data_IF_453118073675
#
_entry.id   IF_453118073675
#
_cell.length_a   1.000
_cell.length_b   1.000
_cell.length_c   1.000
_cell.angle_alpha   90.00
_cell.angle_beta   90.00
_cell.angle_gamma   90.00
#
_symmetry.space_group_name_H-M   'P 1'
#
loop_
_entity.id
_entity.type
_entity.pdbx_description
1 polymer ?
#
# COMPACT_ATOMS: atom_id res chain seq x y z
N UNK A 1 -34.92 46.25 -42.60
CA UNK A 1 -34.17 46.05 -41.89
C UNK A 1 -33.91 45.80 -40.68
N UNK A 2 -34.53 44.78 -40.30
CA UNK A 2 -33.85 43.07 -39.85
C UNK A 2 -34.02 42.15 -39.26
N UNK A 3 -35.15 41.40 -39.94
CA UNK A 3 -35.45 40.20 -38.81
C UNK A 3 -34.70 39.04 -39.49
N UNK A 4 -33.92 38.82 -40.28
CA UNK A 4 -33.15 38.15 -40.32
C UNK A 4 -32.16 38.37 -39.06
N UNK A 5 -31.34 39.10 -38.92
CA UNK A 5 -30.38 39.39 -38.04
C UNK A 5 -31.09 38.66 -36.80
N UNK A 6 -32.13 38.50 -36.33
CA UNK A 6 -32.64 37.39 -35.22
C UNK A 6 -32.62 36.09 -35.10
N UNK A 7 -33.12 35.79 -36.58
CA UNK A 7 -33.46 34.47 -36.72
C UNK A 7 -31.35 33.88 -37.12
N UNK A 8 -30.57 34.70 -37.50
CA UNK A 8 -29.10 34.23 -37.19
C UNK A 8 -28.31 34.15 -36.33
N UNK A 9 -28.99 34.76 -35.15
CA UNK A 9 -28.53 35.13 -33.65
C UNK A 9 -29.15 33.90 -32.97
N UNK A 10 -30.32 33.72 -33.28
CA UNK A 10 -30.69 32.26 -32.53
C UNK A 10 -30.46 31.02 -32.98
N UNK A 11 -30.15 30.64 -34.14
CA UNK A 11 -29.49 29.69 -34.94
C UNK A 11 -27.81 29.76 -34.44
N UNK A 12 -27.02 30.61 -34.08
CA UNK A 12 -25.94 30.92 -33.59
C UNK A 12 -26.33 30.15 -31.77
N UNK A 13 -26.98 30.99 -31.26
CA UNK A 13 -26.85 30.94 -29.88
C UNK A 13 -27.52 29.63 -29.47
N UNK A 14 -28.40 28.31 -30.45
CA UNK A 14 -28.76 27.08 -29.97
C UNK A 14 -27.56 26.43 -30.84
N UNK A 15 -27.08 26.83 -31.52
CA UNK A 15 -25.45 25.85 -31.82
C UNK A 15 -24.38 25.89 -30.71
N UNK A 16 -24.12 27.42 -29.88
CA UNK A 16 -23.72 26.87 -28.84
C UNK A 16 -23.54 26.67 -28.08
N UNK A 17 -25.15 26.45 -27.41
CA UNK A 17 -25.72 25.77 -26.10
C UNK A 17 -25.66 24.39 -26.78
N UNK A 18 -25.90 23.76 -27.76
CA UNK A 18 -25.43 22.18 -28.21
C UNK A 18 -24.01 22.25 -28.12
N UNK A 19 -23.13 23.13 -28.32
CA UNK A 19 -21.49 22.67 -28.42
C UNK A 19 -21.31 22.93 -26.82
N UNK A 20 -21.44 23.46 -26.12
CA UNK A 20 -21.43 23.56 -24.35
C UNK A 20 -22.32 22.36 -23.90
N UNK A 21 -23.05 21.95 -24.49
CA UNK A 21 -23.80 21.02 -23.59
C UNK A 21 -22.69 19.21 -24.02
N UNK A 22 -22.32 19.73 -25.56
CA UNK A 22 -21.64 18.62 -26.16
C UNK A 22 -20.45 18.17 -25.29
N UNK A 23 -19.60 19.41 -24.92
CA UNK A 23 -18.50 19.62 -24.11
C UNK A 23 -18.94 19.36 -22.75
N UNK A 24 -18.91 19.63 -22.18
CA UNK A 24 -19.64 18.86 -20.79
C UNK A 24 -20.25 17.37 -20.66
N UNK A 25 -20.71 16.74 -21.44
CA UNK A 25 -21.00 15.66 -21.99
C UNK A 25 -19.74 14.94 -21.98
N UNK A 26 -18.93 15.23 -22.94
CA UNK A 26 -17.82 14.99 -23.62
C UNK A 26 -16.84 14.93 -21.92
N UNK A 27 -17.03 15.75 -21.51
CA UNK A 27 -15.38 16.10 -20.28
C UNK A 27 -16.06 15.09 -19.46
N UNK A 28 -17.46 15.45 -19.02
CA UNK A 28 -17.92 14.18 -17.54
C UNK A 28 -17.97 12.58 -18.43
N UNK A 29 -17.97 12.44 -19.26
CA UNK A 29 -17.94 10.87 -19.86
C UNK A 29 -15.88 10.61 -19.77
N UNK A 30 -14.67 11.45 -19.91
CA UNK A 30 -13.47 11.35 -20.11
C UNK A 30 -13.52 10.13 -18.79
N UNK A 31 -13.65 9.25 -18.78
CA UNK A 31 -13.39 7.89 -17.71
C UNK A 31 -12.24 8.03 -16.58
N UNK A 32 -12.42 7.96 -15.60
CA UNK A 32 -11.31 7.84 -14.44
C UNK A 32 -10.47 5.97 -15.04
N UNK A 33 -9.78 6.29 -15.37
CA UNK A 33 -8.91 4.74 -15.62
C UNK A 33 -9.21 4.29 -14.47
N UNK A 34 -9.74 2.95 -14.69
CA UNK A 34 -9.89 1.53 -13.45
C UNK A 34 -8.76 1.19 -13.00
N UNK A 35 -7.71 1.68 -12.65
CA UNK A 35 -6.66 0.63 -11.98
C UNK A 35 -6.76 -0.30 -10.94
N UNK A 36 -6.46 -1.35 -11.47
CA UNK A 36 -6.71 -2.91 -10.93
C UNK A 36 -5.82 -2.84 -9.41
N UNK A 37 -5.43 -1.91 -8.55
CA UNK A 37 -5.35 -1.61 -7.32
C UNK A 37 -6.01 -2.32 -6.61
N UNK A 38 -5.24 -3.37 -5.65
CA UNK A 38 -6.24 -3.81 -4.31
C UNK A 38 -6.04 -2.78 -3.28
N UNK A 39 -7.60 -2.46 -2.69
CA UNK A 39 -7.77 -1.46 -1.71
C UNK A 39 -8.11 -1.78 -0.45
N UNK A 40 -8.26 -3.55 -0.31
CA UNK A 40 -8.35 -4.47 1.07
C UNK A 40 -7.27 -3.66 1.97
N UNK A 41 -7.88 -3.52 3.53
CA UNK A 41 -7.01 -3.48 4.28
C UNK A 41 -5.71 -3.91 4.43
N UNK A 42 -5.95 -6.01 4.38
CA UNK A 42 -4.71 -6.17 4.11
C UNK A 42 -3.42 -5.77 3.02
N UNK A 43 -4.08 -5.77 1.71
CA UNK A 43 -3.54 -5.44 1.15
C UNK A 43 -2.66 -4.12 1.10
N UNK A 44 -3.40 -2.99 1.91
CA UNK A 44 -2.87 -1.24 2.22
C UNK A 44 -1.65 -1.77 3.41
N UNK A 45 -2.12 -2.60 4.59
CA UNK A 45 -1.10 -3.23 5.57
C UNK A 45 0.10 -3.71 4.65
N UNK A 46 -0.22 -4.60 3.58
CA UNK A 46 1.18 -4.98 3.13
C UNK A 46 1.89 -4.32 2.43
N UNK A 47 1.31 -3.27 2.13
CA UNK A 47 2.18 -2.40 0.91
C UNK A 47 2.80 -1.58 1.60
N UNK A 48 2.68 -1.52 2.66
CA UNK A 48 3.06 -0.03 3.98
C UNK A 48 4.08 -0.97 4.71
N UNK A 49 3.77 -2.05 5.06
CA UNK A 49 5.18 -3.09 5.32
C UNK A 49 6.07 -3.22 4.42
N UNK A 50 5.88 -3.18 3.27
CA UNK A 50 7.39 -3.37 1.86
C UNK A 50 7.89 -2.13 2.07
N UNK A 51 7.12 -1.32 1.95
CA UNK A 51 7.79 0.45 1.30
C UNK A 51 8.26 1.02 3.04
N UNK A 52 8.04 0.59 4.01
CA UNK A 52 9.18 0.71 4.66
C UNK A 52 10.39 -0.26 5.22
N UNK A 53 10.20 -1.09 4.59
CA UNK A 53 11.67 -2.27 4.71
C UNK A 53 12.42 -1.83 3.43
N UNK A 54 12.02 -1.25 2.62
CA UNK A 54 12.60 -0.81 1.47
C UNK A 54 13.53 0.63 1.64
N UNK A 55 15.28 0.10 0.89
CA UNK A 55 15.71 1.45 0.70
C UNK A 55 15.60 2.14 -0.52
N UNK A 56 15.05 3.80 -0.57
CA UNK A 56 14.88 4.15 -2.07
C UNK A 56 16.01 4.58 -2.56
N UNK A 57 16.73 5.20 -1.77
CA UNK A 57 18.35 5.49 -1.86
C UNK A 57 19.21 5.09 -2.59
N UNK A 58 19.09 3.49 -2.82
CA UNK A 58 19.84 2.47 -3.37
C UNK A 58 19.09 2.13 -5.33
N UNK A 59 19.43 2.13 -6.01
CA UNK A 59 19.45 2.19 -7.54
C UNK A 59 19.28 0.21 -7.40
N UNK A 60 18.12 -0.32 -7.74
CA UNK A 60 17.66 -1.35 -7.61
C UNK A 60 18.59 -2.21 -8.65
N UNK A 61 19.06 -1.95 -9.66
CA UNK A 61 20.06 -2.14 -11.07
C UNK A 61 21.58 -2.69 -10.35
N UNK A 62 21.68 -1.58 -9.04
CA UNK A 62 22.94 -1.97 -8.77
C UNK A 62 23.72 -2.93 -7.73
N UNK A 63 21.97 -3.00 -6.57
CA UNK A 63 22.13 -3.52 -5.20
C UNK A 63 20.56 -3.46 -5.30
N UNK A 64 19.90 -4.53 -5.59
CA UNK A 64 18.60 -5.08 -5.26
C UNK A 64 18.42 -5.51 -4.13
N UNK A 65 19.49 -6.22 -3.43
CA UNK A 65 19.11 -6.74 -1.64
C UNK A 65 19.01 -5.83 -0.97
N UNK A 66 19.99 -4.55 -1.10
CA UNK A 66 19.77 -3.06 -0.02
C UNK A 66 18.85 -2.19 -0.50
N UNK A 67 18.69 -2.58 -1.80
CA UNK A 67 16.87 -1.75 -2.43
C UNK A 67 15.90 -2.34 -1.40
N UNK A 68 15.65 -3.32 -1.56
CA UNK A 68 14.37 -4.38 -1.00
C UNK A 68 14.32 -4.23 0.60
N UNK A 69 16.12 -4.65 0.85
CA UNK A 69 15.82 -4.70 2.41
C UNK A 69 16.58 -4.20 3.07
N UNK A 70 17.40 -3.45 2.61
CA UNK A 70 18.16 -2.55 3.70
C UNK A 70 17.99 -1.50 4.42
N UNK A 71 16.52 -0.89 4.67
CA UNK A 71 15.81 -0.66 5.88
C UNK A 71 15.28 -1.54 6.79
N UNK A 72 15.20 -2.66 6.42
CA UNK A 72 14.78 -4.21 7.53
C UNK A 72 15.93 -4.19 8.37
N UNK A 73 17.54 -4.56 7.56
CA UNK A 73 18.03 -4.92 8.72
C UNK A 73 18.46 -3.60 9.20
N UNK A 74 18.86 -2.14 8.78
CA UNK A 74 18.76 -1.22 10.06
C UNK A 74 17.85 -1.56 11.14
N UNK A 75 16.83 -1.69 10.85
CA UNK A 75 15.48 -1.82 12.09
C UNK A 75 15.27 -3.14 12.92
N UNK A 76 16.32 -4.36 12.07
CA UNK A 76 16.24 -5.36 13.00
C UNK A 76 17.78 -5.59 13.05
N UNK A 77 18.61 -5.26 13.93
CA UNK A 77 19.78 -5.47 13.92
C UNK A 77 20.12 -7.38 14.78
N UNK A 78 20.74 -8.23 14.45
CA UNK A 78 20.96 -8.99 15.16
C UNK A 78 21.15 -9.14 16.40
N UNK A 79 20.14 -10.33 17.52
CA UNK A 79 20.59 -10.01 18.99
C UNK A 79 21.85 -10.85 18.72
N UNK A 80 22.26 -10.39 20.29
CA UNK A 80 23.26 -10.75 20.46
C UNK A 80 23.42 -12.66 20.93
N UNK A 81 22.24 -13.08 21.13
CA UNK A 81 22.19 -14.53 21.72
C UNK A 81 22.14 -15.52 20.41
N UNK A 82 21.77 -14.96 19.23
CA UNK A 82 21.89 -15.72 17.84
C UNK A 82 22.92 -15.20 16.95
N UNK A 83 23.23 -16.09 15.82
CA UNK A 83 24.33 -15.72 14.74
C UNK A 83 23.07 -15.13 13.42
N UNK A 84 22.30 -15.44 13.52
CA UNK A 84 21.33 -15.11 12.37
C UNK A 84 19.95 -14.39 13.11
N UNK A 85 20.01 -13.07 11.90
CA UNK A 85 18.59 -12.65 12.41
C UNK A 85 17.57 -12.45 11.20
N UNK A 86 16.49 -13.03 10.79
CA UNK A 86 15.46 -13.23 9.29
C UNK A 86 14.36 -12.85 9.80
N UNK A 87 13.39 -12.37 8.97
CA UNK A 87 12.30 -12.27 8.56
C UNK A 87 11.80 -13.60 9.78
N UNK A 88 11.99 -15.02 9.57
CA UNK A 88 11.49 -15.88 10.19
C UNK A 88 11.57 -16.15 11.51
N UNK A 89 13.39 -15.87 11.66
CA UNK A 89 13.11 -15.61 13.37
C UNK A 89 12.44 -14.43 14.14
N UNK A 90 11.69 -13.57 13.52
CA UNK A 90 10.84 -12.38 13.79
C UNK A 90 9.48 -12.95 13.94
N UNK A 91 9.25 -13.84 12.81
CA UNK A 91 7.85 -14.68 13.26
C UNK A 91 7.83 -15.86 14.57
N UNK A 92 9.16 -16.40 14.44
CA UNK A 92 9.31 -17.40 15.38
C UNK A 92 8.92 -16.99 16.52
N UNK A 93 9.64 -16.13 16.95
CA UNK A 93 9.28 -15.30 18.29
C UNK A 93 8.46 -14.98 18.42
N UNK A 94 7.47 -14.28 17.66
CA UNK A 94 6.30 -13.86 18.07
C UNK A 94 5.13 -14.63 18.38
N UNK A 95 5.26 -16.31 17.28
CA UNK A 95 4.55 -17.43 17.76
C UNK A 95 4.98 -17.90 18.97
N UNK A 96 6.02 -17.74 19.68
CA UNK A 96 6.50 -18.28 20.80
C UNK A 96 6.24 -17.22 22.32
N UNK A 97 6.20 -16.31 21.87
CA UNK A 97 5.74 -15.03 22.75
C UNK A 97 4.35 -15.51 22.58
N UNK A 98 3.76 -15.57 21.64
CA UNK A 98 1.99 -15.86 21.95
C UNK A 98 1.43 -17.06 22.40
N UNK A 99 2.64 -18.40 22.54
CA UNK A 99 2.52 -19.13 22.85
C UNK A 99 2.31 -19.23 24.37
N UNK A 100 3.58 -18.60 24.59
CA UNK A 100 3.90 -18.35 26.48
C UNK A 100 2.42 -17.58 26.76
N UNK A 101 2.09 -16.72 25.96
CA UNK A 101 0.98 -16.08 26.57
C UNK A 101 -0.25 -17.26 26.96
N UNK A 102 -0.94 -18.07 25.99
CA UNK A 102 -1.72 -18.84 25.99
C UNK A 102 -1.41 -20.36 26.50
N UNK A 103 0.03 -20.41 27.45
CA UNK A 103 0.49 -21.72 27.79
C UNK A 103 -0.11 -21.52 29.57
N UNK A 104 -0.63 -21.93 29.93
CA UNK A 104 -1.04 -21.93 31.74
C UNK A 104 0.42 -21.92 31.80
N UNK A 105 0.95 -21.70 33.33
CA UNK A 105 2.14 -21.43 34.22
C UNK A 105 2.65 -22.51 34.17
N UNK A 106 3.44 -23.24 33.95
CA UNK A 106 3.89 -24.35 34.69
C UNK A 106 3.81 -24.67 35.86
N UNK A 107 3.09 -25.25 36.77
CA UNK A 107 3.55 -26.03 37.78
C UNK A 107 4.53 -27.18 37.64
N UNK A 108 4.56 -26.92 36.43
CA UNK A 108 5.89 -28.13 36.00
C UNK A 108 7.19 -28.34 36.10
N UNK A 109 8.16 -27.09 36.62
CA UNK A 109 9.32 -26.73 37.16
C UNK A 109 9.38 -26.77 38.72
N UNK A 110 8.65 -27.34 39.45
CA UNK A 110 8.67 -28.24 40.56
C UNK A 110 9.18 -29.74 40.87
N UNK A 111 8.59 -30.32 39.72
CA UNK A 111 9.04 -31.70 39.53
C UNK A 111 10.36 -32.00 38.85
N UNK A 112 11.15 -31.36 38.50
CA UNK A 112 13.00 -31.90 38.15
C UNK A 112 13.62 -31.31 39.13
N UNK A 113 13.36 -30.99 40.45
CA UNK A 113 14.35 -30.75 41.13
C UNK A 113 14.13 -31.48 42.50
N UNK A 114 13.20 -32.39 42.18
CA UNK A 114 13.26 -33.47 43.50
C UNK A 114 13.49 -35.01 42.98
N UNK A 115 14.84 -35.33 42.11
CA UNK A 115 15.32 -36.31 41.70
C UNK A 115 16.85 -36.33 42.05
#
# INVERSE_FOLDING_TARGET
MSPLKNIFGIRLLRAVFVNVILLLYVVGNVGASKKNICRTPECVKMGKMLLKNMNRNVNPCDDFYTFVCGNWEKNNPIPSTVGEWSVHSVIKRKNDEKKKGNVPTPDFMLQSIVL
#
